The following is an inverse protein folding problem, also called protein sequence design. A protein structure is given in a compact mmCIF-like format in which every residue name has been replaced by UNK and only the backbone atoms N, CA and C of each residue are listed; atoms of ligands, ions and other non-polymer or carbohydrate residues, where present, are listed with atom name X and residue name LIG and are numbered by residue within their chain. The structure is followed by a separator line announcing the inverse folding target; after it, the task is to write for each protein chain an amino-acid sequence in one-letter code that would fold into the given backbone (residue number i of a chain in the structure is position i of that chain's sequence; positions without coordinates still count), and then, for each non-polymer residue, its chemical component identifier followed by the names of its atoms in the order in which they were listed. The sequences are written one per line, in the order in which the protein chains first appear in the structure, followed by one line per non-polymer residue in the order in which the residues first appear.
data_IF_981595340413
#
_entry.id   IF_981595340413
#
_cell.length_a   1.000
_cell.length_b   1.000
_cell.length_c   1.000
_cell.angle_alpha   90.00
_cell.angle_beta   90.00
_cell.angle_gamma   90.00
#
_symmetry.space_group_name_H-M   'P 1'
#
loop_
_entity.id
_entity.type
_entity.pdbx_description
1 polymer ?
#
# COMPACT_ATOMS: atom_id res chain seq x y z
N UNK A 1 52.26 0.48 -17.74
CA UNK A 1 51.43 -0.46 -18.32
C UNK A 1 50.71 -1.80 -17.56
N UNK A 2 51.64 -2.33 -17.37
CA UNK A 2 51.20 -3.48 -16.33
C UNK A 2 50.07 -3.25 -14.87
N UNK A 3 50.10 -2.22 -14.19
CA UNK A 3 49.19 -1.63 -13.12
C UNK A 3 48.40 -1.22 -13.68
N UNK A 4 47.97 -1.14 -14.79
CA UNK A 4 46.80 0.11 -15.36
C UNK A 4 46.16 -1.16 -15.84
N UNK A 5 46.65 -2.65 -16.46
CA UNK A 5 45.97 -3.55 -16.88
C UNK A 5 45.05 -4.48 -15.48
N UNK A 6 46.00 -3.96 -14.32
CA UNK A 6 45.43 -4.74 -13.35
C UNK A 6 44.26 -3.98 -12.78
N UNK A 7 44.29 -2.69 -12.80
CA UNK A 7 43.47 -2.19 -11.88
C UNK A 7 41.90 -2.12 -12.82
N UNK A 8 42.01 -2.08 -14.49
CA UNK A 8 40.82 -2.39 -15.68
C UNK A 8 40.10 -3.22 -15.14
N UNK A 9 41.17 -4.82 -14.85
CA UNK A 9 40.22 -6.45 -14.78
C UNK A 9 39.61 -6.05 -13.26
N UNK A 10 40.31 -5.07 -12.53
CA UNK A 10 39.38 -5.12 -10.85
C UNK A 10 37.81 -4.86 -10.82
N UNK A 11 37.90 -3.78 -12.06
CA UNK A 11 36.85 -3.37 -12.07
C UNK A 11 35.54 -4.18 -12.65
N UNK A 12 35.88 -4.80 -13.57
CA UNK A 12 35.03 -5.42 -14.29
C UNK A 12 33.95 -6.40 -13.25
N UNK A 13 34.88 -6.87 -11.92
CA UNK A 13 34.43 -7.68 -11.01
C UNK A 13 33.36 -7.35 -9.86
N UNK A 14 32.72 -6.10 -10.29
CA UNK A 14 32.14 -5.15 -9.14
C UNK A 14 30.46 -5.20 -10.38
N UNK A 15 30.21 -6.25 -10.98
CA UNK A 15 29.17 -6.86 -11.31
C UNK A 15 27.96 -6.89 -10.25
N UNK A 16 27.31 -6.62 -9.61
CA UNK A 16 26.13 -5.97 -8.46
C UNK A 16 25.77 -7.59 -8.33
N UNK A 17 24.78 -7.78 -6.89
CA UNK A 17 24.29 -8.55 -6.79
C UNK A 17 23.02 -7.44 -7.46
N UNK A 18 22.22 -8.42 -8.44
CA UNK A 18 20.85 -8.27 -8.37
C UNK A 18 19.95 -8.98 -7.50
N UNK A 19 18.89 -8.00 -6.63
CA UNK A 19 18.14 -8.43 -5.68
C UNK A 19 16.89 -8.85 -6.68
N UNK A 20 16.76 -10.12 -6.93
CA UNK A 20 15.22 -10.03 -8.00
C UNK A 20 14.26 -10.76 -6.68
N UNK A 21 12.87 -9.97 -6.59
CA UNK A 21 11.85 -10.63 -5.68
C UNK A 21 10.72 -11.31 -6.81
N UNK A 22 10.83 -12.84 -6.44
CA UNK A 22 9.57 -13.68 -7.20
C UNK A 22 8.99 -14.28 -6.33
N UNK A 23 8.10 -14.95 -6.88
CA UNK A 23 7.21 -16.10 -6.05
C UNK A 23 7.99 -17.38 -5.29
N UNK A 24 7.87 -17.57 -4.33
CA UNK A 24 8.62 -19.17 -4.23
C UNK A 24 8.00 -20.39 -5.31
N UNK A 25 8.78 -20.86 -5.99
CA UNK A 25 9.03 -22.03 -7.13
C UNK A 25 7.93 -21.20 -8.18
N UNK A 26 8.29 -19.96 -8.95
CA UNK A 26 7.78 -19.15 -9.81
C UNK A 26 8.91 -17.92 -10.63
N UNK A 27 9.06 -18.49 -11.61
CA UNK A 27 10.06 -17.01 -11.57
C UNK A 27 8.49 -15.65 -12.20
N UNK A 28 7.79 -15.86 -11.71
CA UNK A 28 7.04 -14.76 -11.64
C UNK A 28 7.69 -13.58 -10.60
N UNK A 29 7.43 -12.01 -11.19
CA UNK A 29 7.98 -11.17 -10.33
C UNK A 29 6.82 -10.64 -9.26
N UNK A 30 7.06 -10.66 -7.92
CA UNK A 30 6.36 -9.92 -7.27
C UNK A 30 5.23 -9.24 -7.64
N UNK A 31 3.81 -9.02 -7.93
CA UNK A 31 2.96 -8.06 -8.04
C UNK A 31 2.65 -7.15 -7.03
N UNK A 32 3.66 -5.94 -7.13
CA UNK A 32 3.60 -4.59 -6.12
C UNK A 32 1.46 -4.36 -6.06
N UNK A 33 1.40 -4.87 -4.87
CA UNK A 33 0.12 -4.47 -4.59
C UNK A 33 -0.32 -3.44 -4.14
N UNK A 34 -0.88 -2.50 -5.48
CA UNK A 34 -1.02 -1.20 -5.22
C UNK A 34 -2.49 -0.83 -4.51
N UNK A 35 -2.18 -0.18 -3.18
CA UNK A 35 -3.20 -0.13 -2.57
C UNK A 35 -4.36 0.39 -2.66
N UNK A 36 -5.81 -0.46 -2.80
CA UNK A 36 -6.85 0.13 -2.97
C UNK A 36 -7.76 1.27 -2.34
N UNK A 37 -6.99 2.62 -2.19
CA UNK A 37 -7.54 3.32 -1.20
C UNK A 37 -8.93 3.90 -1.12
N UNK A 38 -9.47 3.74 -1.99
CA UNK A 38 -10.84 3.73 -2.10
C UNK A 38 -11.69 2.58 -1.74
N UNK A 39 -11.56 1.22 -2.49
CA UNK A 39 -11.53 -0.06 -1.40
C UNK A 39 -11.30 0.22 0.13
N UNK A 40 -10.53 0.71 0.44
CA UNK A 40 -10.04 0.81 1.81
C UNK A 40 -10.81 1.87 2.56
N UNK A 41 -10.99 2.61 1.80
CA UNK A 41 -12.56 3.70 2.35
C UNK A 41 -14.02 3.03 2.41
N UNK A 42 -14.05 2.78 1.32
CA UNK A 42 -15.76 1.79 1.86
C UNK A 42 -15.58 0.68 1.95
N UNK A 43 -14.96 0.03 3.11
CA UNK A 43 -14.41 -1.21 3.58
C UNK A 43 -14.84 -0.16 4.97
N UNK A 44 -13.99 0.77 5.42
CA UNK A 44 -14.19 1.47 6.79
C UNK A 44 -15.70 2.28 6.89
N UNK A 45 -16.61 2.79 5.36
CA UNK A 45 -17.75 3.13 6.06
C UNK A 45 -18.75 2.13 5.93
N UNK A 46 -18.78 0.89 5.52
CA UNK A 46 -19.29 -0.30 5.53
C UNK A 46 -19.17 -0.65 7.19
N UNK A 47 -18.10 -0.85 7.75
CA UNK A 47 -17.90 -1.21 8.93
C UNK A 47 -18.30 0.34 9.92
N UNK A 48 -17.94 1.91 9.55
CA UNK A 48 -18.95 2.47 10.59
C UNK A 48 -20.54 2.50 10.50
N UNK A 49 -21.23 2.00 9.45
CA UNK A 49 -22.50 1.70 9.51
C UNK A 49 -23.38 0.30 10.26
N UNK A 50 -21.98 -0.86 10.21
CA UNK A 50 -22.57 -1.77 11.44
C UNK A 50 -22.39 -1.06 12.79
N UNK A 51 -21.36 -0.21 12.88
CA UNK A 51 -21.07 0.24 14.22
C UNK A 51 -22.12 1.43 14.93
N UNK A 52 -22.70 2.06 13.73
CA UNK A 52 -24.05 2.85 13.83
C UNK A 52 -25.48 2.19 14.14
N UNK A 53 -25.30 0.97 13.98
CA UNK A 53 -26.48 -0.17 13.59
C UNK A 53 -26.70 -0.95 15.24
N UNK A 54 -25.57 -0.61 15.52
CA UNK A 54 -26.01 -1.65 16.35
C UNK A 54 -25.14 -0.76 18.13
N UNK A 55 -25.60 0.85 17.47
CA UNK A 55 -25.22 2.22 18.43
C UNK A 55 -24.00 2.55 19.10
N UNK A 56 -22.83 1.78 18.53
CA UNK A 56 -21.17 2.16 18.44
C UNK A 56 -20.85 3.04 17.84
N UNK A 57 -21.13 4.07 18.49
CA UNK A 57 -20.87 5.51 17.89
C UNK A 57 -19.94 5.94 17.53
N UNK A 58 -18.40 5.81 18.96
CA UNK A 58 -17.16 5.74 19.28
C UNK A 58 -16.56 4.74 17.93
N UNK A 59 -16.72 3.49 17.93
CA UNK A 59 -16.06 2.81 16.85
C UNK A 59 -16.55 3.37 15.31
N UNK A 60 -17.94 3.72 15.03
CA UNK A 60 -18.34 4.42 14.06
C UNK A 60 -17.46 5.49 13.39
N UNK A 61 -17.61 6.58 14.23
CA UNK A 61 -16.56 7.87 13.99
C UNK A 61 -15.02 7.45 13.60
N UNK A 62 -14.35 6.52 14.23
CA UNK A 62 -13.38 5.89 13.82
C UNK A 62 -13.16 5.40 12.88
N UNK A 63 -13.88 4.49 12.40
CA UNK A 63 -13.55 4.15 11.10
C UNK A 63 -14.34 5.33 9.80
N UNK A 64 -14.96 5.80 9.94
CA UNK A 64 -15.34 6.69 8.94
C UNK A 64 -14.19 8.45 8.84
N UNK A 65 -13.35 8.53 10.03
CA UNK A 65 -11.98 9.57 10.35
C UNK A 65 -10.65 8.85 9.50
N UNK A 66 -10.97 7.47 9.47
CA UNK A 66 -10.14 6.74 9.03
C UNK A 66 -10.53 6.52 7.11
N UNK A 67 -11.79 6.35 7.00
CA UNK A 67 -12.15 6.62 5.67
C UNK A 67 -11.97 7.82 4.99
N UNK A 68 -12.14 8.95 5.72
CA UNK A 68 -11.75 10.16 4.79
C UNK A 68 -10.11 10.24 4.88
N UNK A 69 -9.20 9.73 5.66
CA UNK A 69 -7.31 9.75 5.31
C UNK A 69 -7.44 8.56 4.19
N UNK A 70 -7.80 7.97 4.07
CA UNK A 70 -7.62 7.13 3.02
C UNK A 70 -8.45 7.92 1.53
N UNK A 71 -9.14 8.08 1.82
CA UNK A 71 -10.11 8.61 0.15
C UNK A 71 -10.34 9.74 0.44
N UNK A 72 -9.80 11.06 0.87
CA UNK A 72 -10.44 12.41 0.77
C UNK A 72 -11.43 12.87 -0.04
N UNK A 73 -11.28 12.81 -1.15
CA UNK A 73 -11.91 13.00 -2.55
C UNK A 73 -13.57 12.19 -2.64
N UNK A 74 -13.50 10.81 -1.84
CA UNK A 74 -14.74 10.11 -2.31
C UNK A 74 -15.75 10.50 -1.80
N UNK A 75 -16.39 10.91 -2.88
CA UNK A 75 -18.01 11.35 -2.17
C UNK A 75 -18.41 10.45 -1.62
N UNK A 76 -18.27 9.12 -0.92
CA UNK A 76 -18.97 8.32 -0.33
C UNK A 76 -18.48 8.38 0.74
N UNK A 77 -17.07 9.00 1.24
CA UNK A 77 -16.95 9.56 2.39
C UNK A 77 -17.44 10.81 2.72
N UNK A 78 -18.07 11.69 2.73
CA UNK A 78 -18.60 12.87 3.12
C UNK A 78 -19.69 12.39 3.13
N UNK A 79 -20.95 12.26 2.42
CA UNK A 79 -22.24 11.46 2.37
C UNK A 79 -21.98 11.11 3.47
N UNK A 80 -21.57 9.85 4.31
CA UNK A 80 -21.37 8.91 5.23
C UNK A 80 -20.68 9.54 6.41
N UNK A 81 -20.10 10.44 6.21
CA UNK A 81 -19.77 11.49 7.64
C UNK A 81 -20.75 12.84 7.87
N UNK A 82 -21.30 12.97 6.58
CA UNK A 82 -23.27 14.07 6.96
C UNK A 82 -24.08 12.95 8.00
N UNK A 83 -24.09 11.84 7.39
CA UNK A 83 -25.28 10.80 7.98
C UNK A 83 -24.76 10.18 9.68
N UNK A 84 -23.66 10.28 9.79
CA UNK A 84 -22.81 10.44 11.62
C UNK A 84 -23.09 11.34 12.06
#
# INVERSE_FOLDING_TARGET
MRSLLTLALSTLFLSGCVTENSYNGSDKPVLENKINNDGAARTRIALALQYLSTGNNSQAKYNLERANEYAPNLPEVHYSLAYY
#
